data_IF_550502469721
#
_entry.id   IF_550502469721
#
_cell.length_a   1.000
_cell.length_b   1.000
_cell.length_c   1.000
_cell.angle_alpha   90.00
_cell.angle_beta   90.00
_cell.angle_gamma   90.00
#
_symmetry.space_group_name_H-M   'P 1'
#
loop_
_entity.id
_entity.type
_entity.pdbx_description
1 polymer ?
2 non-polymer ?
3 non-polymer ?
4 non-polymer ?
5 water ?
#
# COMPACT_ATOMS: atom_id res chain seq x y z
N UNK A 1 -3.06 -20.04 -3.01
CA UNK A 1 -2.97 -19.27 -4.29
C UNK A 1 -2.84 -20.23 -5.47
N UNK A 2 -3.84 -20.23 -6.35
CA UNK A 2 -3.87 -21.19 -7.46
C UNK A 2 -2.80 -20.91 -8.50
N UNK A 3 -2.27 -21.98 -9.08
CA UNK A 3 -1.19 -21.90 -10.05
C UNK A 3 -1.50 -20.99 -11.22
N UNK A 4 -2.78 -20.88 -11.58
CA UNK A 4 -3.17 -20.02 -12.69
C UNK A 4 -2.72 -18.58 -12.49
N UNK A 5 -2.78 -18.11 -11.25
CA UNK A 5 -2.33 -16.75 -10.93
C UNK A 5 -0.83 -16.64 -11.22
N UNK A 6 -0.06 -17.63 -10.77
CA UNK A 6 1.36 -17.71 -11.08
C UNK A 6 1.64 -17.79 -12.58
N UNK A 7 0.81 -18.54 -13.30
CA UNK A 7 1.02 -18.70 -14.74
C UNK A 7 0.87 -17.36 -15.46
N UNK A 8 -0.17 -16.62 -15.10
CA UNK A 8 -0.40 -15.31 -15.70
C UNK A 8 0.70 -14.33 -15.29
N UNK A 9 1.18 -14.44 -14.05
CA UNK A 9 2.29 -13.62 -13.59
C UNK A 9 3.54 -13.91 -14.43
N UNK A 10 3.77 -15.18 -14.73
CA UNK A 10 4.90 -15.56 -15.59
C UNK A 10 4.78 -14.87 -16.94
N UNK A 11 3.60 -14.94 -17.55
CA UNK A 11 3.37 -14.30 -18.84
C UNK A 11 3.73 -12.82 -18.79
N UNK A 12 3.38 -12.17 -17.68
CA UNK A 12 3.62 -10.74 -17.55
C UNK A 12 5.11 -10.42 -17.39
N UNK A 13 5.78 -11.13 -16.48
CA UNK A 13 7.19 -10.91 -16.22
C UNK A 13 8.03 -11.25 -17.45
N UNK A 14 7.68 -12.34 -18.13
CA UNK A 14 8.41 -12.77 -19.32
C UNK A 14 8.30 -11.71 -20.41
N UNK A 15 7.14 -11.06 -20.51
CA UNK A 15 6.89 -10.06 -21.54
C UNK A 15 7.59 -8.75 -21.24
N UNK A 16 7.65 -8.38 -19.96
CA UNK A 16 8.26 -7.13 -19.52
C UNK A 16 9.77 -7.27 -19.34
N UNK A 17 10.16 -8.28 -18.59
CA UNK A 17 11.54 -8.39 -18.11
C UNK A 17 12.35 -9.45 -18.83
N UNK A 18 11.67 -10.46 -19.38
CA UNK A 18 12.33 -11.55 -20.08
C UNK A 18 12.28 -12.84 -19.27
N UNK A 19 12.49 -13.97 -19.97
CA UNK A 19 12.44 -15.27 -19.33
C UNK A 19 13.57 -15.44 -18.31
N UNK A 20 14.71 -14.81 -18.60
CA UNK A 20 15.87 -14.92 -17.71
C UNK A 20 15.56 -14.35 -16.33
N UNK A 21 14.76 -13.29 -16.29
CA UNK A 21 14.38 -12.69 -15.03
C UNK A 21 13.38 -13.56 -14.29
N UNK A 22 12.44 -14.16 -15.02
CA UNK A 22 11.45 -15.04 -14.40
C UNK A 22 12.13 -16.24 -13.74
N UNK A 23 13.13 -16.79 -14.42
CA UNK A 23 13.85 -17.94 -13.90
C UNK A 23 14.67 -17.57 -12.65
N UNK A 24 15.20 -16.36 -12.62
CA UNK A 24 15.87 -15.86 -11.42
C UNK A 24 14.86 -15.78 -10.27
N UNK A 25 13.72 -15.17 -10.54
CA UNK A 25 12.67 -15.02 -9.55
C UNK A 25 12.21 -16.37 -9.01
N UNK A 26 12.04 -17.32 -9.92
CA UNK A 26 11.52 -18.63 -9.55
C UNK A 26 12.52 -19.42 -8.73
N UNK A 27 13.80 -19.34 -9.10
CA UNK A 27 14.85 -20.05 -8.39
C UNK A 27 15.02 -19.52 -6.97
N UNK A 28 14.82 -18.22 -6.80
CA UNK A 28 15.07 -17.56 -5.52
C UNK A 28 13.89 -17.70 -4.56
N UNK A 29 12.68 -17.65 -5.09
CA UNK A 29 11.47 -17.55 -4.26
C UNK A 29 10.63 -18.82 -4.24
N UNK A 30 11.04 -19.83 -4.99
CA UNK A 30 10.32 -21.11 -5.01
C UNK A 30 11.29 -22.29 -4.91
N UNK A 31 10.83 -23.42 -4.34
CA UNK A 31 11.69 -24.60 -4.24
C UNK A 31 12.17 -25.09 -5.60
N UNK A 32 13.20 -25.94 -5.57
CA UNK A 32 13.79 -26.48 -6.80
C UNK A 32 12.74 -27.15 -7.68
N UNK A 33 12.81 -26.87 -8.98
CA UNK A 33 11.95 -27.50 -9.98
C UNK A 33 10.46 -27.21 -9.76
N UNK A 34 10.15 -26.05 -9.19
CA UNK A 34 8.77 -25.63 -9.02
C UNK A 34 8.08 -25.51 -10.37
N UNK A 35 6.90 -26.12 -10.48
CA UNK A 35 6.04 -25.98 -11.64
C UNK A 35 4.63 -25.68 -11.16
N UNK A 36 4.07 -24.55 -11.58
CA UNK A 36 2.74 -24.14 -11.16
C UNK A 36 1.66 -24.75 -12.04
N UNK A 37 1.07 -25.85 -11.57
CA UNK A 37 -0.09 -26.44 -12.22
C UNK A 37 -1.27 -25.50 -11.98
N UNK A 38 -1.98 -25.15 -13.05
CA UNK A 38 -2.99 -24.10 -13.00
C UNK A 38 -4.05 -24.31 -11.93
N UNK A 39 -4.53 -25.54 -11.79
CA UNK A 39 -5.62 -25.84 -10.86
C UNK A 39 -5.14 -26.13 -9.43
N UNK A 40 -3.84 -26.23 -9.23
CA UNK A 40 -3.29 -26.60 -7.92
C UNK A 40 -3.04 -25.37 -7.03
N UNK A 41 -3.21 -25.56 -5.72
CA UNK A 41 -2.96 -24.50 -4.75
C UNK A 41 -1.50 -24.44 -4.34
N UNK A 42 -0.99 -23.22 -4.19
CA UNK A 42 0.38 -23.00 -3.73
C UNK A 42 0.41 -21.92 -2.65
N UNK A 43 1.51 -21.87 -1.91
CA UNK A 43 1.68 -20.87 -0.86
C UNK A 43 1.64 -19.46 -1.44
N UNK A 44 0.72 -18.64 -0.93
CA UNK A 44 0.57 -17.27 -1.42
C UNK A 44 1.84 -16.45 -1.16
N UNK A 45 2.65 -16.89 -0.21
CA UNK A 45 3.89 -16.19 0.10
C UNK A 45 4.87 -16.24 -1.08
N UNK A 46 4.81 -17.32 -1.86
CA UNK A 46 5.63 -17.45 -3.05
C UNK A 46 5.30 -16.33 -4.04
N UNK A 47 4.02 -16.03 -4.18
CA UNK A 47 3.58 -15.00 -5.11
C UNK A 47 4.00 -13.62 -4.62
N UNK A 48 3.78 -13.35 -3.34
CA UNK A 48 4.10 -12.05 -2.76
C UNK A 48 5.59 -11.76 -2.84
N UNK A 49 6.41 -12.79 -2.60
CA UNK A 49 7.86 -12.63 -2.64
C UNK A 49 8.32 -12.30 -4.05
N UNK A 50 7.75 -12.98 -5.04
CA UNK A 50 8.08 -12.73 -6.44
C UNK A 50 7.70 -11.30 -6.83
N UNK A 51 6.48 -10.91 -6.50
CA UNK A 51 5.97 -9.60 -6.88
C UNK A 51 6.72 -8.48 -6.15
N UNK A 52 7.09 -8.71 -4.89
CA UNK A 52 7.89 -7.73 -4.16
C UNK A 52 9.25 -7.56 -4.82
N UNK A 53 9.83 -8.67 -5.26
CA UNK A 53 11.11 -8.66 -5.96
C UNK A 53 11.01 -7.83 -7.24
N UNK A 54 9.98 -8.09 -8.03
CA UNK A 54 9.74 -7.33 -9.26
C UNK A 54 9.65 -5.83 -9.00
N UNK A 55 8.89 -5.46 -7.97
CA UNK A 55 8.72 -4.05 -7.61
C UNK A 55 10.05 -3.41 -7.28
N UNK A 56 10.88 -4.14 -6.55
CA UNK A 56 12.21 -3.66 -6.17
C UNK A 56 13.10 -3.50 -7.39
N UNK A 57 13.04 -4.48 -8.30
CA UNK A 57 13.82 -4.44 -9.53
C UNK A 57 13.45 -3.23 -10.38
N UNK A 58 12.15 -2.90 -10.41
CA UNK A 58 11.64 -1.82 -11.23
C UNK A 58 11.59 -0.48 -10.49
N UNK A 59 11.94 -0.50 -9.21
CA UNK A 59 11.82 0.69 -8.35
C UNK A 59 10.44 1.31 -8.46
N UNK A 60 9.42 0.48 -8.28
CA UNK A 60 8.03 0.92 -8.30
C UNK A 60 7.37 0.65 -6.97
N UNK A 61 6.41 1.50 -6.56
CA UNK A 61 5.61 1.18 -5.37
C UNK A 61 4.93 -0.16 -5.52
N UNK A 62 5.00 -0.99 -4.47
CA UNK A 62 4.51 -2.36 -4.54
C UNK A 62 3.04 -2.41 -4.96
N UNK A 63 2.22 -1.48 -4.48
CA UNK A 63 0.79 -1.53 -4.79
C UNK A 63 0.52 -1.13 -6.25
N UNK A 64 1.42 -0.36 -6.85
CA UNK A 64 1.27 0.01 -8.25
C UNK A 64 1.60 -1.19 -9.15
N UNK A 65 2.52 -2.03 -8.70
CA UNK A 65 2.86 -3.25 -9.41
C UNK A 65 1.72 -4.26 -9.31
N UNK A 66 1.15 -4.38 -8.11
CA UNK A 66 0.04 -5.31 -7.88
C UNK A 66 -1.17 -4.88 -8.71
N UNK A 67 -1.40 -3.57 -8.82
CA UNK A 67 -2.50 -3.05 -9.62
C UNK A 67 -2.27 -3.33 -11.11
N UNK A 68 -1.03 -3.14 -11.57
CA UNK A 68 -0.70 -3.39 -12.96
C UNK A 68 -0.94 -4.86 -13.28
N UNK A 69 -0.48 -5.73 -12.39
CA UNK A 69 -0.69 -7.16 -12.53
C UNK A 69 -2.18 -7.50 -12.59
N UNK A 70 -2.95 -6.88 -11.70
CA UNK A 70 -4.38 -7.05 -11.71
C UNK A 70 -5.01 -6.77 -13.07
N UNK A 71 -4.59 -5.67 -13.70
CA UNK A 71 -5.14 -5.33 -15.00
C UNK A 71 -4.73 -6.36 -16.05
N UNK A 72 -3.46 -6.73 -16.07
CA UNK A 72 -2.96 -7.79 -16.93
C UNK A 72 -3.68 -9.11 -16.63
N UNK A 73 -3.99 -9.33 -15.36
CA UNK A 73 -4.56 -10.59 -14.89
C UNK A 73 -5.98 -10.82 -15.41
N UNK A 74 -6.76 -9.76 -15.59
CA UNK A 74 -8.14 -9.96 -16.03
C UNK A 74 -8.18 -10.62 -17.40
N UNK A 75 -7.33 -10.18 -18.32
CA UNK A 75 -7.29 -10.76 -19.65
C UNK A 75 -6.77 -12.19 -19.61
N UNK A 76 -5.85 -12.46 -18.70
CA UNK A 76 -5.33 -13.80 -18.51
C UNK A 76 -6.42 -14.74 -18.05
N UNK A 77 -7.26 -14.27 -17.14
CA UNK A 77 -8.38 -15.06 -16.63
C UNK A 77 -9.50 -15.17 -17.66
N UNK A 78 -9.78 -14.08 -18.36
CA UNK A 78 -10.85 -14.06 -19.34
C UNK A 78 -10.54 -15.00 -20.51
N UNK A 79 -9.26 -15.12 -20.86
CA UNK A 79 -8.88 -15.95 -21.99
C UNK A 79 -8.85 -17.43 -21.58
N UNK A 80 -8.58 -17.69 -20.31
CA UNK A 80 -8.53 -19.06 -19.81
C UNK A 80 -9.91 -19.56 -19.37
N UNK A 81 -10.81 -18.62 -19.08
CA UNK A 81 -12.19 -18.94 -18.69
C UNK A 81 -13.17 -18.09 -19.50
N UNK A 82 -13.09 -18.23 -20.81
CA UNK A 82 -13.88 -17.40 -21.71
C UNK A 82 -15.38 -17.59 -21.50
N UNK A 83 -15.77 -18.83 -21.18
CA UNK A 83 -17.17 -19.15 -20.94
C UNK A 83 -17.73 -18.40 -19.73
N UNK A 84 -16.89 -18.14 -18.72
CA UNK A 84 -17.35 -17.43 -17.54
C UNK A 84 -17.59 -15.95 -17.87
N UNK A 85 -16.62 -15.32 -18.53
CA UNK A 85 -16.73 -13.90 -18.85
C UNK A 85 -17.79 -13.64 -19.92
N UNK A 86 -17.99 -14.59 -20.84
CA UNK A 86 -19.00 -14.41 -21.89
C UNK A 86 -20.42 -14.49 -21.34
N UNK A 87 -20.57 -14.74 -20.04
CA UNK A 87 -21.87 -14.67 -19.39
C UNK A 87 -22.37 -13.22 -19.28
N UNK A 88 -21.47 -12.26 -19.47
CA UNK A 88 -21.79 -10.85 -19.27
C UNK A 88 -21.61 -10.03 -20.54
N UNK A 89 -22.57 -9.14 -20.80
CA UNK A 89 -22.57 -8.34 -22.02
C UNK A 89 -22.03 -6.94 -21.79
N UNK A 90 -21.80 -6.56 -20.53
CA UNK A 90 -21.25 -5.25 -20.22
C UNK A 90 -20.50 -5.22 -18.90
N UNK A 91 -19.74 -4.16 -18.70
CA UNK A 91 -18.89 -4.00 -17.53
C UNK A 91 -19.67 -4.05 -16.23
N UNK A 92 -20.77 -3.31 -16.17
CA UNK A 92 -21.54 -3.19 -14.94
C UNK A 92 -22.11 -4.54 -14.52
N UNK A 93 -22.62 -5.29 -15.49
CA UNK A 93 -23.16 -6.62 -15.23
C UNK A 93 -22.09 -7.55 -14.65
N UNK A 94 -20.90 -7.51 -15.24
CA UNK A 94 -19.81 -8.36 -14.77
C UNK A 94 -19.42 -8.03 -13.33
N UNK A 95 -19.27 -6.75 -13.02
CA UNK A 95 -18.88 -6.33 -11.67
C UNK A 95 -19.91 -6.81 -10.65
N UNK A 96 -21.19 -6.63 -10.98
CA UNK A 96 -22.27 -7.03 -10.09
C UNK A 96 -22.34 -8.55 -9.94
N UNK A 97 -21.71 -9.28 -10.85
CA UNK A 97 -21.73 -10.73 -10.84
C UNK A 97 -20.43 -11.38 -10.36
N UNK A 98 -19.47 -10.58 -9.92
CA UNK A 98 -18.17 -11.12 -9.51
C UNK A 98 -18.34 -12.19 -8.44
N UNK A 99 -19.11 -11.88 -7.41
CA UNK A 99 -19.22 -12.78 -6.29
C UNK A 99 -20.18 -13.94 -6.54
N UNK A 100 -21.39 -13.63 -7.00
CA UNK A 100 -22.45 -14.63 -7.10
C UNK A 100 -22.39 -15.48 -8.37
N UNK A 101 -21.63 -15.04 -9.37
CA UNK A 101 -21.53 -15.75 -10.64
C UNK A 101 -20.11 -16.19 -10.92
N UNK A 102 -19.20 -15.24 -11.05
CA UNK A 102 -17.83 -15.57 -11.42
C UNK A 102 -17.14 -16.43 -10.35
N UNK A 103 -17.02 -15.91 -9.14
CA UNK A 103 -16.27 -16.61 -8.10
C UNK A 103 -17.06 -17.82 -7.59
N UNK A 104 -18.38 -17.82 -7.79
CA UNK A 104 -19.17 -19.03 -7.56
C UNK A 104 -18.73 -20.13 -8.53
N UNK A 105 -18.54 -19.77 -9.80
CA UNK A 105 -18.06 -20.73 -10.80
C UNK A 105 -16.68 -21.23 -10.45
N UNK A 106 -15.83 -20.31 -9.97
CA UNK A 106 -14.46 -20.65 -9.62
C UNK A 106 -14.44 -21.74 -8.55
N UNK A 107 -15.41 -21.72 -7.64
CA UNK A 107 -15.55 -22.77 -6.64
C UNK A 107 -15.93 -24.13 -7.25
N UNK A 108 -16.54 -24.12 -8.43
CA UNK A 108 -16.89 -25.35 -9.12
C UNK A 108 -15.75 -25.81 -10.02
N UNK A 109 -14.98 -24.86 -10.52
CA UNK A 109 -13.87 -25.16 -11.42
C UNK A 109 -12.62 -25.61 -10.69
N UNK A 110 -12.39 -25.04 -9.51
CA UNK A 110 -11.20 -25.29 -8.72
C UNK A 110 -11.54 -25.93 -7.37
N UNK A 111 -10.63 -26.75 -6.85
CA UNK A 111 -10.78 -27.31 -5.52
C UNK A 111 -10.38 -26.31 -4.45
N UNK A 112 -11.35 -25.89 -3.64
CA UNK A 112 -11.13 -25.01 -2.49
C UNK A 112 -10.23 -23.81 -2.79
N UNK A 113 -10.67 -22.94 -3.69
CA UNK A 113 -9.93 -21.71 -4.00
C UNK A 113 -9.95 -20.75 -2.81
N UNK A 114 -8.98 -19.85 -2.74
CA UNK A 114 -8.94 -18.81 -1.72
C UNK A 114 -9.35 -17.49 -2.34
N UNK A 115 -10.61 -17.12 -2.12
CA UNK A 115 -11.23 -16.00 -2.81
C UNK A 115 -11.64 -14.90 -1.83
N UNK A 116 -11.71 -13.65 -2.31
CA UNK A 116 -12.16 -12.56 -1.44
C UNK A 116 -13.67 -12.59 -1.26
N UNK A 117 -14.17 -11.84 -0.29
CA UNK A 117 -15.60 -11.59 -0.21
C UNK A 117 -15.89 -10.25 -0.88
N UNK A 118 -16.78 -10.26 -1.87
CA UNK A 118 -17.12 -9.07 -2.63
C UNK A 118 -18.62 -8.87 -2.69
N UNK A 119 -19.05 -7.62 -2.59
CA UNK A 119 -20.44 -7.25 -2.78
C UNK A 119 -20.53 -5.90 -3.49
N UNK A 120 -21.27 -5.88 -4.59
CA UNK A 120 -21.47 -4.68 -5.36
C UNK A 120 -22.88 -4.13 -5.17
N UNK A 121 -22.98 -2.81 -5.13
CA UNK A 121 -24.26 -2.12 -5.05
C UNK A 121 -24.33 -1.05 -6.14
N UNK A 122 -25.37 -1.10 -6.96
CA UNK A 122 -25.57 -0.08 -7.98
C UNK A 122 -25.91 1.25 -7.33
N UNK A 123 -25.22 2.30 -7.78
CA UNK A 123 -25.45 3.65 -7.29
C UNK A 123 -26.01 4.51 -8.42
N UNK A 124 -26.53 5.70 -8.09
CA UNK A 124 -26.93 6.64 -9.14
C UNK A 124 -25.73 7.14 -9.93
N UNK A 125 -25.98 7.78 -11.07
CA UNK A 125 -24.91 8.39 -11.87
C UNK A 125 -23.93 7.34 -12.38
N UNK A 126 -24.42 6.16 -12.71
CA UNK A 126 -23.61 5.09 -13.28
C UNK A 126 -22.40 4.74 -12.43
N UNK A 127 -22.60 4.69 -11.13
CA UNK A 127 -21.52 4.32 -10.22
C UNK A 127 -21.84 2.99 -9.53
N UNK A 128 -20.79 2.34 -9.07
CA UNK A 128 -20.90 1.08 -8.34
C UNK A 128 -20.10 1.16 -7.06
N UNK A 129 -20.72 0.82 -5.93
CA UNK A 129 -19.99 0.66 -4.67
C UNK A 129 -19.62 -0.81 -4.50
N UNK A 130 -18.33 -1.09 -4.65
CA UNK A 130 -17.83 -2.46 -4.53
C UNK A 130 -17.09 -2.63 -3.21
N UNK A 131 -17.67 -3.43 -2.32
CA UNK A 131 -17.09 -3.72 -1.01
C UNK A 131 -16.22 -4.97 -1.10
N UNK A 132 -14.96 -4.84 -0.69
CA UNK A 132 -13.98 -5.91 -0.79
C UNK A 132 -13.45 -6.27 0.59
N UNK A 133 -13.34 -7.57 0.86
CA UNK A 133 -12.78 -8.07 2.11
C UNK A 133 -11.99 -9.34 1.86
N UNK A 134 -10.80 -9.43 2.46
CA UNK A 134 -9.97 -10.62 2.31
C UNK A 134 -8.77 -10.58 3.25
N UNK A 135 -8.41 -11.74 3.86
CA UNK A 135 -7.23 -11.76 4.73
C UNK A 135 -5.94 -11.52 3.94
N UNK A 136 -6.00 -11.67 2.63
CA UNK A 136 -4.84 -11.45 1.77
C UNK A 136 -4.67 -9.97 1.40
N UNK A 137 -5.73 -9.19 1.61
CA UNK A 137 -5.68 -7.74 1.43
C UNK A 137 -5.12 -7.34 0.06
N UNK A 138 -5.72 -7.92 -0.98
CA UNK A 138 -5.28 -7.69 -2.36
C UNK A 138 -6.22 -6.73 -3.09
N UNK A 139 -6.67 -5.70 -2.38
CA UNK A 139 -7.60 -4.73 -2.93
C UNK A 139 -7.04 -4.01 -4.15
N UNK A 140 -5.72 -3.86 -4.22
CA UNK A 140 -5.13 -3.18 -5.35
C UNK A 140 -5.07 -4.11 -6.56
N UNK A 141 -5.01 -5.42 -6.33
CA UNK A 141 -5.17 -6.38 -7.41
C UNK A 141 -6.61 -6.28 -7.93
N UNK A 142 -7.56 -6.15 -7.01
CA UNK A 142 -8.97 -5.97 -7.38
C UNK A 142 -9.16 -4.72 -8.24
N UNK A 143 -8.52 -3.62 -7.84
CA UNK A 143 -8.58 -2.38 -8.62
C UNK A 143 -8.11 -2.63 -10.04
N UNK A 144 -6.94 -3.27 -10.16
CA UNK A 144 -6.39 -3.59 -11.46
C UNK A 144 -7.34 -4.45 -12.27
N UNK A 145 -7.90 -5.48 -11.64
CA UNK A 145 -8.83 -6.38 -12.31
C UNK A 145 -10.03 -5.63 -12.86
N UNK A 146 -10.51 -4.62 -12.13
CA UNK A 146 -11.64 -3.83 -12.57
C UNK A 146 -11.27 -3.00 -13.79
N UNK A 147 -10.08 -2.41 -13.80
CA UNK A 147 -9.60 -1.66 -14.96
C UNK A 147 -9.44 -2.61 -16.16
N UNK A 148 -9.04 -3.85 -15.87
CA UNK A 148 -8.93 -4.86 -16.90
C UNK A 148 -10.29 -5.22 -17.49
N UNK A 149 -11.27 -5.37 -16.61
CA UNK A 149 -12.64 -5.66 -17.03
C UNK A 149 -13.19 -4.52 -17.89
N UNK A 150 -12.90 -3.27 -17.50
CA UNK A 150 -13.33 -2.12 -18.27
C UNK A 150 -12.74 -2.18 -19.68
N UNK A 151 -11.44 -2.43 -19.74
CA UNK A 151 -10.75 -2.57 -21.01
C UNK A 151 -11.36 -3.68 -21.87
N UNK A 152 -11.75 -4.77 -21.22
CA UNK A 152 -12.34 -5.91 -21.93
C UNK A 152 -13.62 -5.49 -22.65
N UNK A 153 -14.40 -4.61 -22.03
CA UNK A 153 -15.67 -4.14 -22.59
C UNK A 153 -15.55 -2.79 -23.31
N UNK A 154 -14.31 -2.37 -23.60
CA UNK A 154 -14.07 -1.08 -24.24
C UNK A 154 -14.75 0.04 -23.45
N UNK A 155 -14.68 -0.07 -22.12
CA UNK A 155 -15.25 0.92 -21.23
C UNK A 155 -14.16 1.73 -20.55
N UNK A 156 -14.54 2.90 -20.02
CA UNK A 156 -13.62 3.75 -19.27
C UNK A 156 -14.17 3.99 -17.87
N UNK A 157 -13.32 3.78 -16.86
CA UNK A 157 -13.75 3.94 -15.46
C UNK A 157 -12.76 4.75 -14.63
N UNK A 158 -13.25 5.22 -13.49
CA UNK A 158 -12.40 5.76 -12.43
C UNK A 158 -12.78 5.04 -11.14
N UNK A 159 -11.81 4.87 -10.25
CA UNK A 159 -12.05 4.23 -8.96
C UNK A 159 -11.55 5.10 -7.81
N UNK A 160 -12.42 5.28 -6.82
CA UNK A 160 -12.05 5.88 -5.54
C UNK A 160 -11.95 4.78 -4.48
N UNK A 161 -10.94 4.87 -3.64
CA UNK A 161 -10.55 3.76 -2.77
C UNK A 161 -10.12 4.35 -1.42
N UNK A 162 -11.10 4.95 -0.72
CA UNK A 162 -10.82 5.81 0.43
C UNK A 162 -11.07 5.11 1.77
N UNK A 163 -11.72 3.96 1.73
CA UNK A 163 -11.79 3.06 2.87
C UNK A 163 -10.97 1.85 2.48
N UNK A 164 -10.01 1.47 3.32
CA UNK A 164 -9.06 0.44 2.93
C UNK A 164 -8.52 -0.33 4.12
N UNK A 165 -8.34 -1.64 3.92
CA UNK A 165 -7.82 -2.50 4.96
C UNK A 165 -6.41 -2.08 5.35
N UNK A 166 -5.69 -1.48 4.39
CA UNK A 166 -4.32 -1.04 4.64
C UNK A 166 -4.26 0.24 5.47
N UNK A 167 -5.39 0.95 5.57
CA UNK A 167 -5.47 2.14 6.42
C UNK A 167 -6.32 1.85 7.66
N UNK A 168 -6.48 0.58 7.98
CA UNK A 168 -7.01 0.16 9.27
C UNK A 168 -8.41 -0.40 9.32
N UNK A 169 -9.13 -0.38 8.19
CA UNK A 169 -10.49 -0.90 8.16
C UNK A 169 -10.48 -2.43 7.99
N UNK A 170 -11.62 -3.07 8.20
CA UNK A 170 -11.71 -4.52 7.99
C UNK A 170 -12.24 -4.85 6.59
N UNK A 171 -12.32 -3.82 5.75
CA UNK A 171 -12.76 -3.99 4.37
C UNK A 171 -12.33 -2.77 3.57
N UNK A 172 -12.43 -2.87 2.24
CA UNK A 172 -12.20 -1.74 1.36
C UNK A 172 -13.49 -1.38 0.63
N UNK A 173 -13.68 -0.10 0.36
CA UNK A 173 -14.77 0.38 -0.47
C UNK A 173 -14.21 0.95 -1.78
N UNK A 174 -14.49 0.27 -2.88
CA UNK A 174 -14.08 0.74 -4.19
C UNK A 174 -15.28 1.37 -4.88
N UNK A 175 -15.25 2.68 -5.02
CA UNK A 175 -16.33 3.40 -5.69
C UNK A 175 -15.97 3.57 -7.16
N UNK A 176 -16.69 2.86 -8.00
CA UNK A 176 -16.40 2.79 -9.43
C UNK A 176 -17.31 3.74 -10.20
N UNK A 177 -16.72 4.63 -10.97
CA UNK A 177 -17.51 5.48 -11.87
C UNK A 177 -17.35 5.00 -13.30
N UNK A 178 -18.45 4.63 -13.92
CA UNK A 178 -18.45 4.30 -15.34
C UNK A 178 -18.55 5.59 -16.15
N UNK A 179 -17.44 5.99 -16.76
CA UNK A 179 -17.40 7.23 -17.53
C UNK A 179 -17.92 7.02 -18.94
N UNK A 180 -17.66 5.84 -19.50
CA UNK A 180 -18.14 5.53 -20.84
C UNK A 180 -18.13 4.03 -21.14
N UNK A 181 -19.11 3.60 -21.92
CA UNK A 181 -19.07 2.29 -22.56
C UNK A 181 -20.00 2.34 -23.76
N UNK A 182 -20.17 1.23 -24.46
CA UNK A 182 -20.84 1.25 -25.76
C UNK A 182 -22.31 1.67 -25.68
N UNK A 183 -22.91 1.60 -24.50
CA UNK A 183 -24.31 1.97 -24.32
C UNK A 183 -24.48 3.31 -23.62
N UNK A 184 -23.36 4.00 -23.40
CA UNK A 184 -23.38 5.31 -22.76
C UNK A 184 -23.02 6.38 -23.80
N UNK A 185 -23.95 7.28 -24.04
CA UNK A 185 -23.76 8.32 -25.06
C UNK A 185 -23.47 9.67 -24.40
N UNK A 186 -24.49 10.49 -24.20
CA UNK A 186 -24.27 11.80 -23.57
C UNK A 186 -24.18 11.67 -22.05
N UNK A 187 -25.01 10.80 -21.47
CA UNK A 187 -25.00 10.57 -20.03
C UNK A 187 -25.80 9.33 -19.66
N UNK B 1 2.90 -3.28 10.86
CA UNK B 1 3.37 -2.11 11.65
C UNK B 1 4.28 -2.60 12.78
N UNK B 2 5.55 -2.19 12.75
CA UNK B 2 6.52 -2.68 13.71
C UNK B 2 6.27 -2.12 15.11
N UNK B 3 6.62 -2.91 16.11
CA UNK B 3 6.39 -2.55 17.50
C UNK B 3 7.09 -1.28 17.91
N UNK B 4 8.24 -0.99 17.29
CA UNK B 4 8.98 0.23 17.60
C UNK B 4 8.09 1.45 17.37
N UNK B 5 7.25 1.38 16.34
CA UNK B 5 6.33 2.47 16.04
C UNK B 5 5.35 2.64 17.20
N UNK B 6 4.83 1.54 17.72
CA UNK B 6 3.92 1.58 18.85
C UNK B 6 4.64 2.06 20.14
N UNK B 7 5.90 1.68 20.29
CA UNK B 7 6.66 2.07 21.48
C UNK B 7 6.85 3.58 21.54
N UNK B 8 7.22 4.16 20.40
CA UNK B 8 7.41 5.60 20.32
C UNK B 8 6.08 6.31 20.50
N UNK B 9 5.01 5.72 19.96
CA UNK B 9 3.67 6.28 20.13
C UNK B 9 3.28 6.29 21.60
N UNK B 10 3.63 5.23 22.32
CA UNK B 10 3.37 5.16 23.75
C UNK B 10 4.03 6.31 24.49
N UNK B 11 5.33 6.53 24.22
CA UNK B 11 6.05 7.61 24.88
C UNK B 11 5.34 8.94 24.70
N UNK B 12 4.83 9.16 23.49
CA UNK B 12 4.20 10.42 23.15
C UNK B 12 2.86 10.57 23.84
N UNK B 13 2.04 9.52 23.79
CA UNK B 13 0.72 9.54 24.41
C UNK B 13 0.82 9.65 25.93
N UNK B 14 1.79 8.95 26.51
CA UNK B 14 2.01 9.02 27.95
C UNK B 14 2.42 10.46 28.32
N UNK B 15 3.30 11.05 27.52
CA UNK B 15 3.79 12.39 27.80
C UNK B 15 2.66 13.42 27.69
N UNK B 16 1.79 13.26 26.70
CA UNK B 16 0.71 14.22 26.47
C UNK B 16 -0.48 13.96 27.38
N UNK B 17 -0.93 12.71 27.43
CA UNK B 17 -2.24 12.38 28.02
C UNK B 17 -2.17 11.67 29.36
N UNK B 18 -1.02 11.06 29.65
CA UNK B 18 -0.85 10.30 30.89
C UNK B 18 -0.91 8.80 30.63
N UNK B 19 -0.26 8.02 31.50
CA UNK B 19 -0.19 6.57 31.33
C UNK B 19 -1.57 5.92 31.36
N UNK B 20 -2.47 6.48 32.16
CA UNK B 20 -3.83 5.95 32.30
C UNK B 20 -4.54 5.90 30.97
N UNK B 21 -4.33 6.93 30.14
CA UNK B 21 -4.96 7.00 28.84
C UNK B 21 -4.36 5.97 27.90
N UNK B 22 -3.04 5.80 27.95
CA UNK B 22 -2.39 4.79 27.13
C UNK B 22 -2.94 3.40 27.44
N UNK B 23 -3.09 3.11 28.73
CA UNK B 23 -3.60 1.80 29.13
C UNK B 23 -5.02 1.57 28.61
N UNK B 24 -5.85 2.61 28.64
CA UNK B 24 -7.20 2.50 28.12
C UNK B 24 -7.18 2.24 26.62
N UNK B 25 -6.32 2.95 25.91
CA UNK B 25 -6.18 2.79 24.47
C UNK B 25 -5.79 1.35 24.14
N UNK B 26 -4.80 0.84 24.89
CA UNK B 26 -4.32 -0.52 24.70
C UNK B 26 -5.43 -1.53 24.95
N UNK B 27 -6.19 -1.30 26.02
CA UNK B 27 -7.27 -2.20 26.41
C UNK B 27 -8.38 -2.25 25.36
N UNK B 28 -8.70 -1.10 24.77
CA UNK B 28 -9.82 -1.02 23.84
C UNK B 28 -9.46 -1.52 22.45
N UNK B 29 -8.22 -1.29 22.02
CA UNK B 29 -7.84 -1.45 20.62
C UNK B 29 -6.87 -2.59 20.35
N UNK B 30 -6.40 -3.27 21.39
CA UNK B 30 -5.49 -4.40 21.22
C UNK B 30 -5.98 -5.62 22.01
N UNK B 31 -5.52 -6.82 21.62
CA UNK B 31 -5.94 -8.02 22.37
C UNK B 31 -5.43 -8.00 23.80
N UNK B 32 -6.02 -8.83 24.66
CA UNK B 32 -5.63 -8.92 26.05
C UNK B 32 -4.13 -9.18 26.20
N UNK B 33 -3.50 -8.46 27.12
CA UNK B 33 -2.08 -8.64 27.44
C UNK B 33 -1.18 -8.34 26.25
N UNK B 34 -1.60 -7.42 25.39
CA UNK B 34 -0.76 -6.96 24.29
C UNK B 34 0.45 -6.20 24.83
N UNK B 35 1.64 -6.64 24.43
CA UNK B 35 2.86 -5.89 24.62
C UNK B 35 3.52 -5.71 23.25
N UNK B 36 3.85 -4.48 22.92
CA UNK B 36 4.44 -4.19 21.61
C UNK B 36 5.95 -4.39 21.65
N UNK B 37 6.38 -5.50 21.06
CA UNK B 37 7.81 -5.85 20.99
C UNK B 37 8.41 -5.15 19.78
N UNK B 38 9.53 -4.47 20.00
CA UNK B 38 10.10 -3.55 19.03
C UNK B 38 10.22 -4.13 17.62
N UNK B 39 10.70 -5.36 17.52
CA UNK B 39 11.02 -5.95 16.23
C UNK B 39 9.88 -6.77 15.64
N UNK B 40 8.77 -6.91 16.37
CA UNK B 40 7.65 -7.72 15.89
C UNK B 40 6.65 -6.87 15.11
N UNK B 41 5.93 -7.52 14.19
CA UNK B 41 4.93 -6.86 13.36
C UNK B 41 3.53 -7.00 13.95
N UNK B 42 2.76 -5.92 13.85
CA UNK B 42 1.40 -5.87 14.37
C UNK B 42 0.45 -5.30 13.31
N UNK B 43 -0.83 -5.60 13.44
CA UNK B 43 -1.83 -5.11 12.49
C UNK B 43 -1.86 -3.58 12.44
N UNK B 44 -1.93 -3.04 11.24
CA UNK B 44 -2.01 -1.58 11.08
C UNK B 44 -3.32 -1.08 11.70
N UNK B 45 -4.33 -1.94 11.74
CA UNK B 45 -5.61 -1.57 12.36
C UNK B 45 -5.44 -1.14 13.82
N UNK B 46 -4.51 -1.77 14.53
CA UNK B 46 -4.26 -1.38 15.92
C UNK B 46 -3.69 0.04 16.00
N UNK B 47 -2.75 0.36 15.12
CA UNK B 47 -2.17 1.71 15.12
C UNK B 47 -3.21 2.76 14.77
N UNK B 48 -3.93 2.55 13.67
CA UNK B 48 -4.89 3.54 13.20
C UNK B 48 -6.04 3.74 14.19
N UNK B 49 -6.45 2.66 14.85
CA UNK B 49 -7.50 2.75 15.86
C UNK B 49 -7.06 3.61 17.05
N UNK B 50 -5.85 3.36 17.51
CA UNK B 50 -5.29 4.12 18.64
C UNK B 50 -5.17 5.59 18.27
N UNK B 51 -4.62 5.86 17.10
CA UNK B 51 -4.42 7.22 16.63
C UNK B 51 -5.75 7.97 16.50
N UNK B 52 -6.76 7.30 15.96
CA UNK B 52 -8.08 7.91 15.82
C UNK B 52 -8.65 8.28 17.20
N UNK B 53 -8.45 7.39 18.15
CA UNK B 53 -8.94 7.59 19.52
C UNK B 53 -8.23 8.79 20.16
N UNK B 54 -6.91 8.82 20.05
CA UNK B 54 -6.12 9.96 20.55
C UNK B 54 -6.58 11.27 19.92
N UNK B 55 -6.81 11.25 18.61
CA UNK B 55 -7.24 12.44 17.89
C UNK B 55 -8.54 12.97 18.47
N UNK B 56 -9.46 12.05 18.77
CA UNK B 56 -10.74 12.42 19.35
C UNK B 56 -10.57 12.99 20.77
N UNK B 57 -9.72 12.36 21.57
CA UNK B 57 -9.48 12.80 22.95
C UNK B 57 -8.84 14.19 23.01
N UNK B 58 -8.09 14.53 21.97
CA UNK B 58 -7.42 15.83 21.89
C UNK B 58 -8.20 16.80 21.00
N UNK B 59 -9.33 16.35 20.48
CA UNK B 59 -10.16 17.14 19.58
C UNK B 59 -9.34 17.70 18.42
N UNK B 60 -8.50 16.85 17.82
CA UNK B 60 -7.63 17.23 16.72
C UNK B 60 -7.99 16.47 15.46
N UNK B 61 -7.80 17.09 14.29
CA UNK B 61 -7.88 16.31 13.05
C UNK B 61 -6.81 15.22 13.04
N UNK B 62 -7.15 14.04 12.52
CA UNK B 62 -6.23 12.91 12.53
C UNK B 62 -4.91 13.27 11.85
N UNK B 63 -4.97 14.01 10.75
CA UNK B 63 -3.75 14.35 10.00
C UNK B 63 -2.79 15.20 10.83
N UNK B 64 -3.32 16.02 11.73
CA UNK B 64 -2.47 16.82 12.62
C UNK B 64 -1.82 15.93 13.68
N UNK B 65 -2.59 14.98 14.20
CA UNK B 65 -2.05 14.00 15.13
C UNK B 65 -0.92 13.19 14.48
N UNK B 66 -1.18 12.67 13.27
CA UNK B 66 -0.20 11.85 12.57
C UNK B 66 1.05 12.67 12.22
N UNK B 67 0.87 13.92 11.83
CA UNK B 67 2.00 14.79 11.51
C UNK B 67 2.85 15.04 12.75
N UNK B 68 2.20 15.36 13.86
CA UNK B 68 2.90 15.58 15.12
C UNK B 68 3.66 14.32 15.54
N UNK B 69 3.03 13.17 15.37
CA UNK B 69 3.66 11.90 15.71
C UNK B 69 4.93 11.68 14.89
N UNK B 70 4.84 11.91 13.59
CA UNK B 70 5.98 11.79 12.71
C UNK B 70 7.19 12.63 13.13
N UNK B 71 6.95 13.87 13.54
CA UNK B 71 8.02 14.74 13.98
C UNK B 71 8.67 14.18 15.25
N UNK B 72 7.84 13.70 16.16
CA UNK B 72 8.32 13.08 17.39
C UNK B 72 8.99 11.74 17.09
N UNK B 73 8.48 11.05 16.07
CA UNK B 73 8.94 9.70 15.73
C UNK B 73 10.40 9.69 15.26
N UNK B 74 10.82 10.76 14.60
CA UNK B 74 12.16 10.79 14.01
C UNK B 74 13.24 10.59 15.07
N UNK B 75 13.11 11.33 16.17
CA UNK B 75 14.07 11.24 17.26
C UNK B 75 14.00 9.88 17.94
N UNK B 76 12.79 9.33 18.00
CA UNK B 76 12.60 7.98 18.52
C UNK B 76 13.36 6.97 17.69
N UNK B 77 13.29 7.12 16.37
CA UNK B 77 13.97 6.21 15.45
C UNK B 77 15.47 6.46 15.47
N UNK B 78 15.86 7.74 15.48
CA UNK B 78 17.27 8.10 15.42
C UNK B 78 18.03 7.62 16.66
N UNK B 79 17.39 7.71 17.82
CA UNK B 79 18.05 7.33 19.07
C UNK B 79 18.17 5.82 19.18
N UNK B 80 17.22 5.10 18.60
CA UNK B 80 17.23 3.64 18.65
C UNK B 80 18.08 3.05 17.52
N UNK B 81 18.33 3.85 16.49
CA UNK B 81 19.23 3.47 15.40
C UNK B 81 20.21 4.60 15.10
N UNK B 82 21.07 4.89 16.06
CA UNK B 82 22.05 5.96 15.90
C UNK B 82 23.02 5.64 14.77
N UNK B 83 23.27 4.35 14.54
CA UNK B 83 24.19 3.91 13.50
C UNK B 83 23.75 4.35 12.11
N UNK B 84 22.44 4.28 11.87
CA UNK B 84 21.89 4.61 10.56
C UNK B 84 21.95 6.10 10.27
N UNK B 85 21.56 6.90 11.25
CA UNK B 85 21.45 8.34 11.06
C UNK B 85 22.81 9.03 11.05
N UNK B 86 23.78 8.44 11.76
CA UNK B 86 25.13 9.01 11.82
C UNK B 86 25.84 8.97 10.47
N UNK B 87 25.29 8.21 9.53
CA UNK B 87 25.87 8.10 8.20
C UNK B 87 25.71 9.39 7.40
N UNK B 88 24.80 10.26 7.85
CA UNK B 88 24.47 11.49 7.13
C UNK B 88 24.95 12.73 7.89
N UNK B 89 25.34 13.76 7.14
CA UNK B 89 25.91 14.97 7.72
C UNK B 89 24.93 16.15 7.70
N UNK B 90 23.94 16.10 6.81
CA UNK B 90 23.01 17.21 6.66
C UNK B 90 21.61 16.72 6.26
N UNK B 91 20.65 17.64 6.28
CA UNK B 91 19.26 17.32 5.99
C UNK B 91 19.08 16.78 4.59
N UNK B 92 19.62 17.49 3.60
CA UNK B 92 19.44 17.12 2.19
C UNK B 92 19.95 15.71 1.89
N UNK B 93 21.12 15.38 2.40
CA UNK B 93 21.73 14.08 2.11
C UNK B 93 20.95 12.95 2.77
N UNK B 94 20.35 13.23 3.92
CA UNK B 94 19.54 12.23 4.62
C UNK B 94 18.25 11.97 3.86
N UNK B 95 17.58 13.05 3.45
CA UNK B 95 16.34 12.92 2.69
C UNK B 95 16.58 12.16 1.39
N UNK B 96 17.76 12.35 0.80
CA UNK B 96 18.10 11.72 -0.46
C UNK B 96 18.47 10.25 -0.29
N UNK B 97 18.73 9.83 0.94
CA UNK B 97 19.11 8.47 1.24
C UNK B 97 18.06 7.69 2.02
N UNK B 98 16.86 8.26 2.14
CA UNK B 98 15.78 7.60 2.87
C UNK B 98 15.48 6.24 2.28
N UNK B 99 15.29 6.19 0.96
CA UNK B 99 14.90 4.97 0.29
C UNK B 99 16.09 4.03 0.12
N UNK B 100 17.18 4.56 -0.43
CA UNK B 100 18.30 3.72 -0.86
C UNK B 100 19.29 3.37 0.25
N UNK B 101 19.24 4.08 1.37
CA UNK B 101 20.17 3.82 2.47
C UNK B 101 19.45 3.47 3.77
N UNK B 102 18.62 4.39 4.26
CA UNK B 102 17.97 4.20 5.55
C UNK B 102 17.04 2.99 5.53
N UNK B 103 15.99 3.06 4.71
CA UNK B 103 15.00 2.00 4.66
C UNK B 103 15.57 0.71 4.05
N UNK B 104 16.67 0.83 3.32
CA UNK B 104 17.40 -0.36 2.88
C UNK B 104 17.98 -1.07 4.10
N UNK B 105 18.52 -0.28 5.03
CA UNK B 105 19.10 -0.82 6.26
C UNK B 105 18.00 -1.37 7.16
N UNK B 106 16.83 -0.75 7.11
CA UNK B 106 15.70 -1.20 7.90
C UNK B 106 15.26 -2.60 7.46
N UNK B 107 15.37 -2.86 6.16
CA UNK B 107 15.03 -4.19 5.63
C UNK B 107 15.99 -5.26 6.11
N UNK B 108 17.22 -4.86 6.43
CA UNK B 108 18.24 -5.79 6.92
C UNK B 108 18.12 -5.99 8.43
N UNK B 109 17.67 -4.95 9.13
CA UNK B 109 17.57 -4.98 10.58
C UNK B 109 16.27 -5.61 11.05
N UNK B 110 15.21 -5.39 10.28
CA UNK B 110 13.88 -5.87 10.62
C UNK B 110 13.44 -7.01 9.72
N UNK B 111 12.54 -7.86 10.23
CA UNK B 111 12.00 -8.97 9.46
C UNK B 111 10.73 -8.57 8.72
N UNK B 112 10.83 -8.48 7.40
CA UNK B 112 9.71 -8.15 6.53
C UNK B 112 8.93 -6.93 7.01
N UNK B 113 9.61 -5.77 7.06
CA UNK B 113 8.94 -4.52 7.44
C UNK B 113 8.01 -4.01 6.35
N UNK B 114 7.05 -3.18 6.73
CA UNK B 114 6.15 -2.55 5.77
C UNK B 114 6.56 -1.10 5.58
N UNK B 115 7.35 -0.85 4.53
CA UNK B 115 7.93 0.47 4.30
C UNK B 115 7.30 1.13 3.08
N UNK B 116 7.26 2.48 3.09
CA UNK B 116 6.71 3.18 1.93
C UNK B 116 7.70 3.16 0.77
N UNK B 117 7.24 3.52 -0.42
CA UNK B 117 8.14 3.79 -1.53
C UNK B 117 8.40 5.28 -1.58
N UNK B 118 9.68 5.64 -1.61
CA UNK B 118 10.08 7.03 -1.55
C UNK B 118 11.15 7.32 -2.61
N UNK B 119 10.95 8.41 -3.34
CA UNK B 119 11.92 8.87 -4.31
C UNK B 119 12.17 10.36 -4.16
N UNK B 120 13.43 10.73 -3.99
CA UNK B 120 13.82 12.13 -3.86
C UNK B 120 14.68 12.55 -5.02
N UNK B 121 14.41 13.73 -5.57
CA UNK B 121 15.28 14.33 -6.57
C UNK B 121 15.44 15.83 -6.30
N UNK B 122 16.64 16.34 -6.54
CA UNK B 122 16.96 17.72 -6.28
C UNK B 122 16.39 18.64 -7.35
N UNK B 123 15.88 19.80 -6.92
CA UNK B 123 15.26 20.76 -7.82
C UNK B 123 16.05 22.06 -7.86
N UNK B 124 15.75 22.93 -8.85
CA UNK B 124 16.28 24.29 -8.85
C UNK B 124 15.96 25.00 -7.54
N UNK B 125 16.72 26.05 -7.21
CA UNK B 125 16.69 26.64 -5.88
C UNK B 125 17.11 25.59 -4.86
N UNK B 126 16.89 25.88 -3.58
CA UNK B 126 17.16 24.92 -2.52
C UNK B 126 15.90 24.10 -2.22
N UNK B 127 15.50 23.28 -3.18
CA UNK B 127 14.27 22.50 -3.08
C UNK B 127 14.50 21.01 -3.28
N UNK B 128 13.57 20.21 -2.77
CA UNK B 128 13.61 18.76 -2.92
C UNK B 128 12.21 18.23 -3.20
N UNK B 129 12.06 17.56 -4.34
CA UNK B 129 10.81 16.87 -4.65
C UNK B 129 10.87 15.46 -4.08
N UNK B 130 10.06 15.22 -3.04
CA UNK B 130 10.00 13.90 -2.42
C UNK B 130 8.69 13.21 -2.78
N UNK B 131 8.79 12.19 -3.62
CA UNK B 131 7.64 11.40 -4.01
C UNK B 131 7.37 10.33 -2.97
N UNK B 132 6.14 10.31 -2.44
CA UNK B 132 5.75 9.32 -1.44
C UNK B 132 4.61 8.47 -1.97
N UNK B 133 4.76 7.15 -1.84
CA UNK B 133 3.71 6.22 -2.24
C UNK B 133 3.63 5.02 -1.29
N UNK B 134 2.44 4.80 -0.77
CA UNK B 134 2.19 3.71 0.16
C UNK B 134 0.70 3.42 0.28
N UNK B 135 0.33 2.14 0.39
CA UNK B 135 -1.10 1.82 0.56
C UNK B 135 -1.63 2.28 1.92
N UNK B 136 -0.74 2.50 2.87
CA UNK B 136 -1.13 2.91 4.22
C UNK B 136 -1.40 4.42 4.31
N UNK B 137 -1.07 5.13 3.23
CA UNK B 137 -1.38 6.56 3.10
C UNK B 137 -0.94 7.38 4.31
N UNK B 138 0.33 7.24 4.69
CA UNK B 138 0.86 7.90 5.86
C UNK B 138 1.79 9.06 5.47
N UNK B 139 1.38 9.80 4.44
CA UNK B 139 2.16 10.93 3.94
C UNK B 139 2.32 12.03 4.99
N UNK B 140 1.36 12.16 5.89
CA UNK B 140 1.47 13.16 6.94
C UNK B 140 2.47 12.73 8.00
N UNK B 141 2.63 11.43 8.17
CA UNK B 141 3.69 10.91 9.02
C UNK B 141 5.03 11.24 8.38
N UNK B 142 5.11 11.07 7.06
CA UNK B 142 6.32 11.41 6.31
C UNK B 142 6.64 12.89 6.46
N UNK B 143 5.61 13.73 6.37
CA UNK B 143 5.78 15.17 6.59
C UNK B 143 6.39 15.44 7.95
N UNK B 144 5.78 14.86 8.98
CA UNK B 144 6.27 15.00 10.34
C UNK B 144 7.72 14.55 10.45
N UNK B 145 8.02 13.39 9.89
CA UNK B 145 9.36 12.84 9.95
C UNK B 145 10.39 13.77 9.29
N UNK B 146 9.98 14.44 8.22
CA UNK B 146 10.86 15.38 7.53
C UNK B 146 11.15 16.60 8.40
N UNK B 147 10.15 17.07 9.14
CA UNK B 147 10.36 18.19 10.04
C UNK B 147 11.25 17.75 11.21
N UNK B 148 11.06 16.52 11.65
CA UNK B 148 11.88 15.96 12.71
C UNK B 148 13.33 15.85 12.26
N UNK B 149 13.53 15.46 11.01
CA UNK B 149 14.86 15.35 10.45
C UNK B 149 15.49 16.73 10.32
N UNK B 150 14.69 17.70 9.90
CA UNK B 150 15.17 19.07 9.74
C UNK B 150 15.66 19.63 11.08
N UNK B 151 14.90 19.36 12.13
CA UNK B 151 15.26 19.81 13.46
C UNK B 151 16.51 19.10 13.97
N UNK B 152 16.67 17.84 13.59
CA UNK B 152 17.83 17.05 14.01
C UNK B 152 19.12 17.66 13.50
N UNK B 153 19.04 18.35 12.36
CA UNK B 153 20.20 19.02 11.78
C UNK B 153 20.10 20.54 11.95
N UNK B 154 19.29 20.98 12.90
CA UNK B 154 19.15 22.40 13.21
C UNK B 154 18.73 23.19 11.97
N UNK B 155 17.88 22.59 11.15
CA UNK B 155 17.49 23.18 9.87
C UNK B 155 16.01 23.57 9.84
N UNK B 156 15.70 24.55 9.00
CA UNK B 156 14.34 25.03 8.82
C UNK B 156 13.84 24.72 7.41
N UNK B 157 12.60 24.26 7.31
CA UNK B 157 12.02 23.92 6.01
C UNK B 157 10.55 24.32 5.88
N UNK B 158 10.11 24.45 4.64
CA UNK B 158 8.69 24.49 4.30
C UNK B 158 8.39 23.28 3.42
N UNK B 159 7.19 22.73 3.54
CA UNK B 159 6.78 21.61 2.69
C UNK B 159 5.47 21.93 1.99
N UNK B 160 5.47 21.80 0.67
CA UNK B 160 4.26 21.91 -0.14
C UNK B 160 3.75 20.51 -0.46
N UNK B 161 2.46 20.29 -0.24
CA UNK B 161 1.86 18.96 -0.30
C UNK B 161 0.52 19.02 -1.03
N UNK B 162 0.56 19.44 -2.29
CA UNK B 162 -0.66 19.69 -3.06
C UNK B 162 -1.12 18.45 -3.82
N UNK B 163 -0.19 17.68 -4.35
CA UNK B 163 -0.50 16.38 -4.92
C UNK B 163 -0.46 15.35 -3.79
N UNK B 164 -1.59 14.70 -3.53
CA UNK B 164 -1.75 13.86 -2.34
C UNK B 164 -2.71 12.70 -2.60
N UNK B 165 -2.36 11.53 -2.07
CA UNK B 165 -3.19 10.33 -2.20
C UNK B 165 -4.55 10.51 -1.53
N UNK B 166 -4.63 11.42 -0.57
CA UNK B 166 -5.89 11.68 0.13
C UNK B 166 -6.87 12.47 -0.76
N UNK B 167 -6.37 13.09 -1.81
CA UNK B 167 -7.19 13.92 -2.68
C UNK B 167 -7.11 13.49 -4.15
N UNK B 168 -7.03 12.18 -4.39
CA UNK B 168 -7.21 11.63 -5.72
C UNK B 168 -5.98 11.05 -6.41
N UNK B 169 -4.79 11.56 -6.08
CA UNK B 169 -3.58 11.15 -6.78
C UNK B 169 -3.14 9.74 -6.37
N UNK B 170 -2.31 9.12 -7.20
CA UNK B 170 -1.78 7.79 -6.90
C UNK B 170 -0.47 7.88 -6.13
N UNK B 171 -0.13 9.09 -5.71
CA UNK B 171 1.07 9.34 -4.94
C UNK B 171 0.99 10.70 -4.27
N UNK B 172 1.92 10.97 -3.36
CA UNK B 172 2.06 12.29 -2.77
C UNK B 172 3.38 12.90 -3.22
N UNK B 173 3.34 14.19 -3.56
CA UNK B 173 4.53 14.94 -3.91
C UNK B 173 4.78 16.00 -2.86
N UNK B 174 5.84 15.79 -2.07
CA UNK B 174 6.23 16.73 -1.04
C UNK B 174 7.40 17.59 -1.50
N UNK B 175 7.12 18.83 -1.87
CA UNK B 175 8.17 19.77 -2.28
C UNK B 175 8.77 20.44 -1.04
N UNK B 176 9.99 20.07 -0.71
CA UNK B 176 10.67 20.56 0.49
C UNK B 176 11.53 21.79 0.16
N UNK B 177 11.11 22.96 0.64
CA UNK B 177 11.87 24.19 0.44
C UNK B 177 12.81 24.42 1.62
N UNK B 178 14.10 24.23 1.38
CA UNK B 178 15.12 24.35 2.43
C UNK B 178 15.39 25.82 2.76
N UNK B 179 16.05 26.08 3.89
CA UNK B 179 16.30 27.45 4.33
C UNK B 179 17.71 27.64 4.92
N UNK B 180 17.96 27.10 6.11
CA UNK B 180 19.29 27.22 6.74
C UNK B 180 19.66 25.97 7.54
N UNK B 181 20.95 25.81 7.83
CA UNK B 181 21.43 24.65 8.58
C UNK B 181 22.84 24.86 9.17
N UNK B 182 23.41 23.79 9.71
CA UNK B 182 24.68 23.86 10.44
C UNK B 182 25.87 24.29 9.60
N UNK B 183 25.82 23.99 8.30
CA UNK B 183 26.89 24.38 7.37
C UNK B 183 26.40 25.36 6.31
N UNK B 184 25.31 26.06 6.62
CA UNK B 184 24.77 27.08 5.74
C UNK B 184 24.67 28.40 6.49
N UNK B 185 25.48 29.38 6.08
CA UNK B 185 25.57 30.65 6.77
C UNK B 185 24.63 31.69 6.14
N UNK B 186 24.96 32.13 4.92
CA UNK B 186 24.09 33.02 4.17
C UNK B 186 23.27 32.23 3.16
#
# INVERSE_FOLDING_TARGET
MKGIIFNVLEDMVVAQCGMSVWNELLEKHAPKDRVYVSAKSYAESELFSIVQDVAQRLNMPIQDVVKAFGQFLFNGLASRHTDVVDKFDDFTSLVMGIHDVIHLEVNKLYHEPSLPHINGQLLPNNQIALRYSSPRRLCFCAEGLLFGAAQHFAAAIQISHDTCMHTGADHCMLIIELQNDENLYFQ
MKGIIFNVLEDMVVAQCGMSVWNELLEKHAPKDRVYVSAKSYAESELFSIVQDVAQRLNMPIQDVVKAFGQFLFNGLASRHTDVVDKFDDFTSLVMGIHDVIHLEVNKLYHEPSLPHINGQLLPNNQIALRYSSPRRLCFCAEGLLFGAAQHFAAAIQISHDTCMHTGADHCMLIIELQNDENLYFQ
#
